data_IF_499950854663
#
_entry.id   IF_499950854663
#
_cell.length_a   1.000
_cell.length_b   1.000
_cell.length_c   1.000
_cell.angle_alpha   90.00
_cell.angle_beta   90.00
_cell.angle_gamma   90.00
#
_symmetry.space_group_name_H-M   'P 1'
#
loop_
_entity.id
_entity.type
_entity.pdbx_description
1 polymer ?
#
# COMPACT_ATOMS: atom_id res chain seq x y z
N UNK A 1 -21.49 -18.02 0.66
CA UNK A 1 -20.87 -18.28 1.56
C UNK A 1 -19.85 -19.91 1.20
N UNK A 2 -19.00 -19.75 1.47
CA UNK A 2 -18.06 -21.09 1.21
C UNK A 2 -17.77 -22.29 2.45
N UNK A 3 -17.86 -23.38 1.85
CA UNK A 3 -17.72 -24.00 2.96
C UNK A 3 -15.60 -24.15 3.80
N UNK A 4 -15.45 -24.37 4.96
CA UNK A 4 -14.46 -24.77 5.17
C UNK A 4 -13.49 -25.56 4.57
N UNK A 5 -14.01 -26.92 3.62
CA UNK A 5 -12.68 -27.42 3.18
C UNK A 5 -12.30 -26.89 1.76
N UNK A 6 -13.34 -25.92 0.98
CA UNK A 6 -13.21 -25.21 0.05
C UNK A 6 -12.12 -24.19 0.24
N UNK A 7 -12.36 -23.40 1.10
CA UNK A 7 -11.49 -22.15 1.72
C UNK A 7 -9.59 -23.05 2.07
N UNK A 8 -9.64 -23.91 2.66
CA UNK A 8 -8.67 -24.87 2.85
C UNK A 8 -7.91 -25.28 1.70
N UNK A 9 -8.70 -25.73 0.75
CA UNK A 9 -7.84 -25.82 -0.71
C UNK A 9 -7.36 -24.93 -1.37
N UNK A 10 -8.50 -23.59 -1.24
CA UNK A 10 -7.91 -22.63 -2.01
C UNK A 10 -6.61 -22.18 -1.63
N UNK A 11 -6.48 -21.42 0.07
CA UNK A 11 -5.25 -21.12 0.59
C UNK A 11 -4.34 -22.58 0.25
N UNK A 12 -4.27 -23.89 0.48
CA UNK A 12 -2.99 -24.54 0.37
C UNK A 12 -3.12 -24.67 -1.19
N UNK A 13 -3.70 -24.58 -2.14
CA UNK A 13 -2.98 -24.25 -3.87
C UNK A 13 -2.31 -23.06 -3.64
N UNK A 14 -2.73 -21.35 -3.05
CA UNK A 14 -2.46 -20.04 -3.31
C UNK A 14 -0.94 -20.05 -3.06
N UNK A 15 -0.66 -20.32 -2.00
CA UNK A 15 0.55 -20.09 -0.70
C UNK A 15 1.36 -21.79 -0.52
N UNK A 16 1.15 -22.62 -1.51
CA UNK A 16 1.52 -24.14 -1.52
C UNK A 16 1.78 -24.70 0.03
N UNK A 17 1.12 -24.46 1.04
CA UNK A 17 1.07 -25.09 2.28
C UNK A 17 -0.15 -26.53 2.44
N UNK A 18 0.64 -27.11 3.11
CA UNK A 18 0.06 -28.12 3.68
C UNK A 18 -0.99 -28.53 4.50
N UNK A 19 -1.99 -29.02 4.86
CA UNK A 19 -3.03 -28.71 5.45
C UNK A 19 -2.79 -28.97 7.10
N UNK A 20 -2.22 -29.78 7.44
CA UNK A 20 -1.82 -29.18 8.85
C UNK A 20 -1.42 -27.65 8.83
N UNK A 21 -0.63 -27.40 7.92
CA UNK A 21 0.09 -25.63 8.09
C UNK A 21 -1.14 -24.65 7.79
N UNK A 22 -2.23 -25.09 7.24
CA UNK A 22 -3.49 -24.57 6.73
C UNK A 22 -4.18 -24.06 8.05
N UNK A 23 -4.49 -25.53 8.59
CA UNK A 23 -5.28 -25.61 10.29
C UNK A 23 -4.25 -24.64 11.09
N UNK A 24 -3.29 -24.56 10.92
CA UNK A 24 -2.49 -23.76 12.24
C UNK A 24 -3.20 -22.45 11.99
N UNK A 25 -2.56 -21.71 10.70
CA UNK A 25 -2.89 -20.54 10.45
C UNK A 25 -4.18 -20.19 10.82
N UNK A 26 -5.00 -20.75 10.48
CA UNK A 26 -6.83 -20.81 10.97
C UNK A 26 -6.90 -20.87 12.31
N UNK A 27 -6.40 -21.22 13.17
CA UNK A 27 -5.99 -21.26 14.30
C UNK A 27 -5.52 -20.18 15.34
N UNK A 28 -4.21 -19.03 14.73
CA UNK A 28 -3.90 -18.73 14.95
C UNK A 28 -4.35 -17.21 14.35
N UNK A 29 -5.09 -17.13 13.49
CA UNK A 29 -6.06 -16.03 13.44
C UNK A 29 -7.48 -15.94 13.90
N UNK A 30 -7.94 -17.24 14.16
CA UNK A 30 -9.07 -17.09 15.39
C UNK A 30 -8.57 -16.50 16.94
N UNK A 31 -7.47 -17.06 17.28
CA UNK A 31 -7.27 -16.96 18.47
C UNK A 31 -6.87 -14.93 18.68
N UNK A 32 -6.59 -14.39 17.67
CA UNK A 32 -6.40 -13.05 17.30
C UNK A 32 -7.48 -12.29 17.23
N UNK A 33 -8.34 -13.21 16.83
CA UNK A 33 -9.87 -12.09 16.28
C UNK A 33 -9.82 -11.68 14.85
N UNK A 34 -9.42 -12.84 13.86
CA UNK A 34 -9.15 -12.39 12.80
C UNK A 34 -9.86 -13.11 12.04
N UNK A 35 -10.91 -14.29 12.93
CA UNK A 35 -11.63 -15.16 12.20
C UNK A 35 -12.64 -16.03 13.39
N UNK A 36 -13.52 -16.03 13.14
CA UNK A 36 -14.76 -16.83 13.70
C UNK A 36 -15.01 -18.03 13.23
N UNK A 37 -15.06 -18.88 14.01
CA UNK A 37 -15.31 -20.56 13.89
C UNK A 37 -17.01 -20.50 14.43
N UNK A 38 -17.99 -21.54 13.62
CA UNK A 38 -19.18 -22.03 14.30
C UNK A 38 -19.03 -23.64 13.92
N UNK A 39 -19.80 -24.63 14.82
CA UNK A 39 -19.48 -25.90 14.68
C UNK A 39 -20.73 -26.71 14.02
N UNK A 40 -20.42 -26.99 12.46
CA UNK A 40 -21.39 -27.40 12.17
C UNK A 40 -21.78 -29.17 12.07
N UNK A 41 -22.48 -29.45 12.65
CA UNK A 41 -22.22 -31.43 12.95
C UNK A 41 -20.53 -31.52 13.15
N UNK A 42 -20.04 -32.83 12.48
CA UNK A 42 -18.84 -32.68 12.66
C UNK A 42 -17.86 -31.92 11.87
N UNK A 43 -17.97 -30.98 11.10
CA UNK A 43 -17.38 -29.46 10.19
C UNK A 43 -16.63 -28.84 11.52
N UNK A 44 -15.87 -28.05 11.58
CA UNK A 44 -15.41 -26.38 11.75
C UNK A 44 -15.48 -25.52 10.54
N UNK A 45 -16.51 -24.57 10.54
CA UNK A 45 -16.70 -23.39 9.64
C UNK A 45 -15.82 -22.22 10.04
N UNK A 46 -14.68 -21.77 9.53
CA UNK A 46 -13.91 -20.59 9.62
C UNK A 46 -14.73 -19.58 8.50
N UNK A 47 -14.89 -18.31 9.06
CA UNK A 47 -14.91 -17.01 8.63
C UNK A 47 -14.15 -15.87 8.96
N UNK A 48 -13.92 -15.27 7.49
CA UNK A 48 -12.84 -13.82 7.62
C UNK A 48 -13.63 -12.96 9.08
N UNK A 49 -13.02 -12.48 9.81
CA UNK A 49 -13.55 -11.64 10.75
C UNK A 49 -12.97 -10.34 10.50
N UNK A 50 -13.28 -9.31 9.80
CA UNK A 50 -12.96 -7.96 9.30
C UNK A 50 -12.66 -6.84 10.55
N UNK A 51 -13.77 -7.22 11.57
CA UNK A 51 -13.51 -6.79 13.03
C UNK A 51 -12.11 -6.61 13.48
N UNK A 52 -11.02 -7.36 13.60
CA UNK A 52 -9.87 -7.55 13.55
C UNK A 52 -8.82 -6.29 13.04
N UNK A 53 -9.35 -6.59 11.57
CA UNK A 53 -8.76 -5.63 10.87
C UNK A 53 -9.49 -4.22 10.60
N UNK A 54 -10.62 -3.97 11.03
CA UNK A 54 -10.78 -2.45 11.56
C UNK A 54 -9.96 -1.91 12.67
N UNK A 55 -9.54 -2.49 14.00
CA UNK A 55 -9.07 -1.99 14.47
C UNK A 55 -7.53 -1.63 14.19
N UNK A 56 -6.95 -2.51 13.30
CA UNK A 56 -5.38 -2.80 12.94
C UNK A 56 -5.56 -1.08 12.22
N UNK A 57 -6.33 -0.89 11.24
CA UNK A 57 -6.62 0.11 9.79
C UNK A 57 -6.90 1.47 10.91
N UNK A 58 -7.93 1.31 12.20
CA UNK A 58 -7.78 2.52 13.27
C UNK A 58 -6.51 2.91 13.67
N UNK A 59 -6.10 2.06 14.14
CA UNK A 59 -4.80 1.92 14.82
C UNK A 59 -3.19 2.65 13.61
N UNK A 60 -3.50 2.59 12.83
CA UNK A 60 -2.79 2.68 11.60
C UNK A 60 -3.04 3.67 11.19
N UNK A 61 -4.34 4.39 10.91
CA UNK A 61 -4.45 5.92 10.44
C UNK A 61 -4.09 7.16 11.17
N UNK A 62 -3.62 6.51 12.79
CA UNK A 62 -3.03 7.65 13.56
C UNK A 62 -1.35 7.82 13.01
N UNK A 63 -0.81 6.72 12.41
CA UNK A 63 0.42 6.75 12.20
C UNK A 63 0.78 7.66 10.26
N UNK A 64 -0.68 7.30 9.88
CA UNK A 64 -0.66 7.67 8.32
C UNK A 64 -1.14 9.47 8.66
N UNK A 65 -1.44 9.80 9.44
CA UNK A 65 -1.64 11.24 9.25
C UNK A 65 -0.38 12.04 9.75
N UNK A 66 0.10 11.01 10.73
CA UNK A 66 1.68 12.76 10.93
C UNK A 66 2.88 11.97 9.73
N UNK A 67 2.38 10.74 8.86
CA UNK A 67 3.48 10.68 7.76
C UNK A 67 3.05 11.21 6.67
N UNK A 68 1.88 11.44 6.41
CA UNK A 68 1.16 12.64 5.16
C UNK A 68 1.84 14.00 5.36
N UNK A 69 1.33 14.52 6.62
CA UNK A 69 1.93 15.74 7.01
C UNK A 69 3.71 15.50 6.29
N UNK A 70 4.44 15.22 6.57
CA UNK A 70 5.75 15.68 6.52
C UNK A 70 6.10 15.23 5.19
N UNK A 71 5.12 14.12 4.53
CA UNK A 71 5.66 14.07 2.93
C UNK A 71 4.62 14.76 1.94
N UNK A 72 3.75 15.51 2.49
CA UNK A 72 3.41 16.87 1.97
C UNK A 72 4.39 18.35 1.93
N UNK A 73 4.72 18.28 3.12
CA UNK A 73 5.77 19.32 3.08
C UNK A 73 6.36 19.11 2.06
N UNK A 74 7.19 18.15 2.21
CA UNK A 74 8.41 17.24 1.26
C UNK A 74 8.00 18.07 -0.44
N UNK A 75 7.05 17.21 -0.31
CA UNK A 75 6.41 17.39 -2.15
C UNK A 75 6.17 19.29 -2.62
N UNK A 76 5.56 19.62 -0.85
CA UNK A 76 5.99 21.38 -1.67
C UNK A 76 6.83 21.85 -2.08
N UNK A 77 8.42 21.26 -1.39
CA UNK A 77 9.82 21.97 -1.90
C UNK A 77 10.37 21.18 -2.60
N UNK A 78 9.66 20.31 -3.21
CA UNK A 78 10.35 19.63 -4.32
C UNK A 78 9.58 20.22 -5.13
N UNK A 79 8.39 20.86 -5.27
CA UNK A 79 7.71 21.58 -6.38
C UNK A 79 8.51 23.02 -6.49
N UNK A 80 8.38 23.40 -5.29
CA UNK A 80 8.91 24.66 -5.58
C UNK A 80 10.49 24.86 -5.81
N UNK A 81 11.14 23.95 -5.54
CA UNK A 81 12.71 23.76 -6.34
C UNK A 81 12.58 23.61 -7.59
N UNK A 82 11.42 22.48 -8.35
CA UNK A 82 11.36 22.72 -9.62
C UNK A 82 10.91 23.55 -10.28
N UNK A 83 9.93 24.70 -9.69
CA UNK A 83 9.82 26.14 -10.45
C UNK A 83 10.74 26.71 -10.40
N UNK A 84 11.51 26.99 -9.53
CA UNK A 84 12.85 27.74 -9.57
C UNK A 84 13.57 27.40 -9.96
N UNK A 85 13.76 26.12 -10.68
CA UNK A 85 14.90 25.33 -11.35
C UNK A 85 14.34 25.88 -12.94
N UNK A 86 13.18 25.58 -13.11
CA UNK A 86 12.73 26.42 -14.56
C UNK A 86 12.63 27.56 -15.13
N UNK A 87 12.14 28.11 -13.97
CA UNK A 87 12.37 30.16 -14.20
C UNK A 87 13.72 30.18 -14.38
N UNK A 88 14.73 29.84 -14.14
CA UNK A 88 15.77 30.20 -13.77
C UNK A 88 16.81 29.55 -15.69
N UNK A 89 16.34 28.64 -15.84
CA UNK A 89 16.17 28.37 -16.98
C UNK A 89 15.76 28.83 -18.29
N UNK A 90 14.82 29.56 -18.51
CA UNK A 90 13.96 30.66 -19.16
C UNK A 90 14.50 31.82 -19.00
N UNK A 91 15.07 32.10 -17.67
CA UNK A 91 15.37 33.85 -17.69
C UNK A 91 17.23 33.52 -18.37
N UNK A 92 17.84 32.46 -18.46
CA UNK A 92 18.94 32.52 -19.52
C UNK A 92 18.64 33.24 -20.84
N UNK A 93 19.09 34.06 -21.15
CA UNK A 93 18.98 34.37 -22.39
C UNK A 93 19.34 33.90 -23.35
N UNK A 94 18.61 33.24 -24.57
CA UNK A 94 19.73 32.45 -25.97
C UNK A 94 21.02 33.13 -26.46
N UNK A 95 21.94 32.97 -25.67
CA UNK A 95 23.18 33.43 -26.39
C UNK A 95 23.68 32.95 -27.40
N UNK A 96 22.96 31.91 -28.27
CA UNK A 96 22.91 32.14 -29.86
C UNK A 96 22.54 32.60 -31.04
N UNK A 97 21.36 33.67 -30.27
CA UNK A 97 21.15 34.33 -31.53
C UNK A 97 22.56 35.64 -31.81
N UNK A 98 23.37 35.55 -31.14
CA UNK A 98 24.22 37.01 -30.86
C UNK A 98 25.29 36.86 -31.99
N UNK A 99 25.40 35.58 -32.33
CA UNK A 99 26.99 35.33 -33.47
C UNK A 99 26.48 35.46 -35.03
N UNK A 100 25.22 35.53 -35.30
CA UNK A 100 24.73 35.71 -36.87
C UNK A 100 24.82 37.19 -37.36
N UNK A 101 24.96 38.51 -36.29
CA UNK A 101 25.37 39.46 -37.04
C UNK A 101 26.71 40.12 -36.57
N UNK A 102 27.59 39.38 -36.97
CA UNK A 102 29.31 39.73 -37.06
C UNK A 102 29.71 39.15 -38.34
N UNK A 103 28.87 38.35 -39.36
CA UNK A 103 29.90 37.96 -40.31
C UNK A 103 29.20 38.60 -41.69
N UNK A 104 28.03 40.14 -41.16
CA UNK A 104 27.63 40.12 -42.43
C UNK A 104 28.34 42.35 -42.63
N UNK A 105 29.38 42.19 -41.74
CA UNK A 105 30.25 43.85 -41.58
C UNK A 105 31.68 43.65 -41.92
#
# INVERSE_FOLDING_TARGET
EHSSGAICAAIAAEFQISQPAVSQHLKVLRDNGFATVRAEGTRRLYAVDSTGLRHVDGWLAQFRGFASQRLDALATELARGKRERRRAAEKRPSATKQRQHKEQS
#
